data_IF_450508634365
#
_entry.id   IF_450508634365
#
_cell.length_a   1.000
_cell.length_b   1.000
_cell.length_c   1.000
_cell.angle_alpha   90.00
_cell.angle_beta   90.00
_cell.angle_gamma   90.00
#
_symmetry.space_group_name_H-M   'P 1'
#
loop_
_entity.id
_entity.type
_entity.pdbx_description
1 polymer ?
#
# COMPACT_ATOMS: atom_id res chain seq x y z
N UNK A 1 53.93 21.11 -35.69
CA UNK A 1 53.46 21.58 -34.00
C UNK A 1 52.23 21.51 -35.01
N UNK A 2 50.85 21.04 -33.47
CA UNK A 2 50.67 20.44 -32.81
C UNK A 2 49.63 19.23 -33.10
N UNK A 3 49.69 18.24 -32.98
CA UNK A 3 48.88 16.89 -33.09
C UNK A 3 47.92 17.18 -31.16
N UNK A 4 46.57 17.60 -30.97
CA UNK A 4 47.06 16.87 -29.76
C UNK A 4 45.73 16.20 -29.53
N UNK A 5 45.68 14.69 -29.40
CA UNK A 5 44.95 13.52 -29.32
C UNK A 5 43.77 14.31 -27.96
N UNK A 6 42.33 14.72 -27.81
CA UNK A 6 42.03 14.46 -26.56
C UNK A 6 40.99 13.00 -26.52
N UNK A 7 41.04 12.61 -25.45
CA UNK A 7 41.24 11.33 -25.00
C UNK A 7 40.45 10.37 -24.81
N UNK A 8 40.43 9.46 -25.42
CA UNK A 8 39.73 7.88 -25.24
C UNK A 8 39.33 7.56 -23.52
N UNK A 9 39.58 8.40 -23.15
CA UNK A 9 39.26 7.74 -21.30
C UNK A 9 38.19 8.60 -21.12
N UNK A 10 37.21 9.26 -21.38
CA UNK A 10 35.93 9.65 -20.82
C UNK A 10 34.65 8.93 -21.21
N UNK A 11 34.83 8.78 -22.31
CA UNK A 11 33.86 7.39 -22.91
C UNK A 11 34.00 6.43 -21.59
N UNK A 12 34.96 5.64 -20.82
CA UNK A 12 34.59 4.40 -20.56
C UNK A 12 34.60 4.92 -19.13
N UNK A 13 34.46 5.76 -18.51
CA UNK A 13 33.59 6.23 -17.09
C UNK A 13 32.27 6.50 -16.89
N UNK A 14 31.57 6.61 -18.06
CA UNK A 14 29.89 7.08 -18.17
C UNK A 14 29.08 5.26 -18.16
N UNK A 15 29.79 4.74 -18.80
CA UNK A 15 29.72 3.50 -19.36
C UNK A 15 29.64 2.43 -17.79
N UNK A 16 30.18 3.05 -17.24
CA UNK A 16 31.06 1.92 -15.76
C UNK A 16 29.63 2.54 -14.48
N UNK A 17 29.18 3.43 -14.96
CA UNK A 17 28.20 4.23 -13.99
C UNK A 17 26.48 3.59 -14.15
N UNK A 18 26.29 3.69 -15.32
CA UNK A 18 24.97 2.95 -15.57
C UNK A 18 24.46 1.76 -15.57
N UNK A 19 25.93 0.65 -14.77
CA UNK A 19 25.49 -0.26 -14.29
C UNK A 19 25.52 -1.40 -13.15
N UNK A 20 25.25 -0.34 -12.41
CA UNK A 20 24.62 0.02 -11.29
C UNK A 20 22.81 0.35 -10.57
N UNK A 21 22.51 0.56 -11.86
CA UNK A 21 20.90 0.99 -11.39
C UNK A 21 20.55 -0.62 -12.21
N UNK A 22 21.10 -1.67 -12.13
CA UNK A 22 20.32 -3.06 -12.68
C UNK A 22 19.86 -4.32 -11.59
N UNK A 23 19.93 -3.59 -10.52
CA UNK A 23 20.17 -4.66 -9.09
C UNK A 23 18.53 -4.87 -8.20
N UNK A 24 17.70 -3.86 -8.81
CA UNK A 24 16.47 -3.39 -7.77
C UNK A 24 15.18 -4.18 -8.50
N UNK A 25 14.97 -4.48 -9.25
CA UNK A 25 13.75 -5.62 -9.99
C UNK A 25 13.98 -6.47 -10.19
N UNK A 26 14.22 -7.35 -9.70
CA UNK A 26 13.69 -8.84 -9.58
C UNK A 26 12.25 -9.17 -8.33
N UNK A 27 11.04 -9.41 -8.80
CA UNK A 27 10.23 -9.91 -7.87
C UNK A 27 10.51 -11.24 -7.49
N UNK A 28 11.52 -11.33 -6.79
CA UNK A 28 11.72 -12.85 -5.81
C UNK A 28 10.50 -12.92 -4.92
N UNK A 29 9.81 -13.93 -4.79
CA UNK A 29 9.18 -14.33 -3.66
C UNK A 29 9.45 -14.81 -2.57
N UNK A 30 11.21 -14.89 -2.43
CA UNK A 30 11.76 -14.88 -1.34
C UNK A 30 12.29 -14.14 -0.52
N UNK A 31 11.58 -12.95 -0.38
CA UNK A 31 11.71 -11.97 0.71
C UNK A 31 11.87 -12.73 2.29
N UNK A 32 13.09 -12.76 3.23
CA UNK A 32 13.23 -13.33 4.13
C UNK A 32 13.03 -11.92 5.04
N UNK A 33 12.26 -11.81 6.21
CA UNK A 33 12.31 -10.66 6.78
C UNK A 33 13.42 -11.00 8.20
N UNK A 34 14.18 -9.65 8.70
CA UNK A 34 15.05 -9.54 9.43
C UNK A 34 14.34 -10.41 10.29
N UNK A 35 15.24 -10.62 11.18
CA UNK A 35 14.27 -11.29 12.68
C UNK A 35 15.21 -10.75 13.79
N UNK A 36 14.62 -10.12 14.96
CA UNK A 36 14.95 -9.96 16.13
C UNK A 36 15.81 -10.83 17.00
N UNK A 37 16.68 -11.09 18.08
CA UNK A 37 17.53 -11.31 18.92
C UNK A 37 17.06 -12.72 19.28
N UNK A 38 15.67 -12.57 19.44
CA UNK A 38 14.77 -14.11 20.07
C UNK A 38 14.47 -14.70 19.09
N UNK A 39 14.50 -14.21 17.40
CA UNK A 39 13.86 -15.06 16.44
C UNK A 39 12.39 -14.68 16.03
N UNK A 40 12.01 -13.96 16.42
CA UNK A 40 10.91 -13.60 15.79
C UNK A 40 11.07 -12.54 14.26
N UNK A 41 10.04 -12.55 13.47
CA UNK A 41 10.30 -11.30 12.11
C UNK A 41 10.28 -9.76 13.20
N UNK A 42 11.29 -9.10 12.68
CA UNK A 42 11.56 -7.71 12.82
C UNK A 42 10.59 -6.96 12.24
N UNK A 43 9.14 -6.27 13.06
CA UNK A 43 9.05 -5.72 12.35
C UNK A 43 8.87 -3.82 12.51
N UNK A 44 9.91 -3.23 12.64
CA UNK A 44 10.25 -2.42 13.03
C UNK A 44 10.72 -1.87 11.58
N UNK A 45 10.41 -0.31 11.50
CA UNK A 45 10.22 0.40 10.35
C UNK A 45 9.82 1.79 10.80
N UNK A 46 9.16 2.42 9.52
CA UNK A 46 8.55 3.59 9.60
C UNK A 46 7.34 2.93 8.55
N UNK A 47 5.70 3.26 9.19
CA UNK A 47 4.82 2.82 8.82
C UNK A 47 4.16 3.60 8.37
N UNK A 48 3.59 3.40 6.88
CA UNK A 48 2.12 3.90 6.48
C UNK A 48 1.43 3.68 6.33
N UNK A 49 0.25 4.52 6.18
CA UNK A 49 -1.63 3.80 6.06
C UNK A 49 -2.22 4.75 5.25
N UNK A 50 -1.17 5.55 4.51
CA UNK A 50 -2.38 6.64 3.77
C UNK A 50 -2.28 5.48 1.99
N UNK A 51 -3.46 5.46 2.08
CA UNK A 51 -3.80 4.55 0.89
C UNK A 51 -5.27 4.99 0.68
N UNK A 52 -5.87 4.84 -1.01
CA UNK A 52 -7.30 4.80 -1.09
C UNK A 52 -7.68 3.39 -1.54
N UNK A 53 -6.73 2.43 -1.39
CA UNK A 53 -7.07 1.29 -1.95
C UNK A 53 -8.06 0.93 -0.32
N UNK A 54 -8.73 -0.52 -0.68
CA UNK A 54 -10.24 -0.77 0.12
C UNK A 54 -9.54 -1.96 0.88
N UNK A 55 -9.88 -2.02 2.15
CA UNK A 55 -9.53 -3.20 2.71
C UNK A 55 -9.96 -4.77 2.14
N UNK A 56 -10.93 -4.37 1.63
CA UNK A 56 -11.68 -5.86 0.93
C UNK A 56 -12.08 -5.40 -0.11
N UNK A 57 -12.17 -6.27 -1.39
CA UNK A 57 -12.69 -6.21 -2.57
C UNK A 57 -13.99 -5.83 -3.06
N UNK A 58 -14.41 -5.03 -3.97
CA UNK A 58 -15.78 -4.90 -3.93
C UNK A 58 -16.51 -5.96 -4.78
N UNK A 59 -17.80 -6.54 -4.12
CA UNK A 59 -18.24 -7.70 -4.91
C UNK A 59 -18.03 -8.13 -6.02
N UNK A 60 -18.29 -6.78 -6.83
CA UNK A 60 -18.56 -6.77 -8.38
C UNK A 60 -17.40 -6.43 -9.23
N UNK A 61 -15.87 -6.91 -8.52
CA UNK A 61 -14.68 -7.13 -8.86
C UNK A 61 -14.30 -8.18 -9.20
N UNK A 62 -15.00 -8.84 -8.22
CA UNK A 62 -14.64 -10.58 -8.70
C UNK A 62 -12.86 -10.90 -7.55
N UNK A 63 -12.08 -11.34 -8.71
CA UNK A 63 -11.15 -11.88 -8.56
C UNK A 63 -10.33 -10.71 -9.18
N UNK A 64 -10.73 -9.88 -9.68
CA UNK A 64 -9.95 -8.35 -10.67
C UNK A 64 -9.08 -7.97 -9.61
N UNK A 65 -7.75 -8.20 -9.67
CA UNK A 65 -6.62 -7.94 -8.23
C UNK A 65 -5.94 -6.18 -8.88
N UNK A 66 -5.85 -6.32 -10.34
CA UNK A 66 -5.93 -4.69 -10.35
C UNK A 66 -6.78 -4.04 -11.71
N UNK A 67 -6.82 -2.52 -11.27
CA UNK A 67 -7.26 -1.74 -12.25
C UNK A 67 -5.96 -1.60 -12.87
N UNK A 68 -6.80 -0.32 -14.14
CA UNK A 68 -5.71 0.65 -15.05
C UNK A 68 -5.49 1.74 -14.06
N UNK A 69 -4.36 2.29 -14.57
CA UNK A 69 -4.10 3.60 -14.18
C UNK A 69 -4.62 4.60 -14.10
N UNK A 70 -5.53 4.40 -15.31
CA UNK A 70 -6.66 5.80 -15.28
C UNK A 70 -7.62 5.20 -14.34
N UNK A 71 -8.18 4.14 -13.87
CA UNK A 71 -9.08 3.89 -13.23
C UNK A 71 -8.59 3.94 -11.61
N UNK A 72 -7.55 3.47 -11.53
CA UNK A 72 -6.95 4.24 -9.79
C UNK A 72 -7.06 5.94 -9.97
N UNK A 73 -6.58 6.14 -10.81
CA UNK A 73 -6.37 7.93 -10.86
C UNK A 73 -7.88 8.27 -10.45
N UNK A 74 -8.88 8.03 -11.22
CA UNK A 74 -9.88 8.46 -10.99
C UNK A 74 -11.02 7.70 -9.70
N UNK A 75 -10.31 6.58 -9.28
CA UNK A 75 -10.75 6.26 -7.67
C UNK A 75 -10.49 7.16 -6.92
N UNK A 76 -8.93 7.62 -6.90
CA UNK A 76 -8.08 8.95 -5.84
C UNK A 76 -9.23 10.02 -6.30
N UNK A 77 -9.02 10.36 -7.61
CA UNK A 77 -9.89 11.52 -7.93
C UNK A 77 -11.32 12.13 -7.17
N UNK A 78 -11.86 10.89 -7.28
CA UNK A 78 -13.25 10.95 -6.89
C UNK A 78 -13.07 10.67 -4.69
N UNK A 79 -12.18 10.21 -4.41
CA UNK A 79 -12.29 10.09 -2.66
C UNK A 79 -11.73 11.34 -2.48
N UNK A 80 -10.84 12.03 -3.37
CA UNK A 80 -10.55 13.78 -3.01
C UNK A 80 -11.86 14.20 -2.94
N UNK A 81 -12.45 14.70 -4.56
CA UNK A 81 -13.51 15.35 -4.17
C UNK A 81 -14.38 14.66 -3.04
N UNK A 82 -14.73 13.62 -2.87
CA UNK A 82 -16.03 13.10 -1.22
C UNK A 82 -15.28 13.89 0.03
N UNK A 83 -13.97 14.06 0.13
CA UNK A 83 -13.50 15.09 1.64
C UNK A 83 -14.52 16.44 1.89
N UNK A 84 -14.38 17.13 0.73
CA UNK A 84 -14.82 18.04 -0.27
C UNK A 84 -16.44 18.19 -0.23
N UNK A 85 -16.78 17.08 -0.23
CA UNK A 85 -18.30 16.96 -0.01
C UNK A 85 -19.22 17.78 0.61
N UNK A 86 -20.28 18.42 0.78
CA UNK A 86 -21.11 19.16 1.83
C UNK A 86 -21.46 17.94 2.67
N UNK A 87 -21.67 18.56 4.23
CA UNK A 87 -22.11 17.40 4.94
C UNK A 87 -23.12 16.74 4.85
N UNK A 88 -23.64 15.93 5.05
CA UNK A 88 -25.18 15.57 5.21
C UNK A 88 -26.08 16.41 6.52
N UNK A 89 -27.07 16.43 6.23
CA UNK A 89 -28.37 17.19 7.11
C UNK A 89 -27.86 16.67 8.55
N UNK A 90 -27.63 17.36 9.62
CA UNK A 90 -27.43 16.50 10.71
C UNK A 90 -25.90 16.72 10.98
N UNK A 91 -25.06 16.08 10.86
CA UNK A 91 -23.85 15.73 10.00
C UNK A 91 -23.09 17.68 10.55
N UNK A 92 -22.25 16.86 11.37
CA UNK A 92 -21.43 18.35 11.83
C UNK A 92 -19.85 18.19 10.85
N UNK A 93 -19.83 17.18 9.71
CA UNK A 93 -18.85 17.24 8.67
C UNK A 93 -17.49 16.86 8.92
N UNK A 94 -17.03 16.79 8.03
CA UNK A 94 -14.98 16.15 8.52
C UNK A 94 -14.48 17.08 7.52
N UNK A 95 -13.38 17.08 8.13
CA UNK A 95 -12.00 17.53 7.28
C UNK A 95 -11.66 17.31 5.79
N UNK A 96 -11.77 18.60 5.23
CA UNK A 96 -11.40 18.81 3.89
C UNK A 96 -10.02 18.03 3.13
N UNK A 97 -10.08 17.87 1.93
CA UNK A 97 -9.19 17.25 1.20
C UNK A 97 -7.56 17.88 1.63
N UNK A 98 -7.50 19.32 1.56
CA UNK A 98 -6.38 19.58 2.07
C UNK A 98 -5.78 18.85 3.43
N UNK A 99 -6.31 18.95 4.41
CA UNK A 99 -5.37 17.66 5.66
C UNK A 99 -5.28 16.36 5.49
N UNK A 100 -4.90 15.93 3.83
CA UNK A 100 -5.18 14.49 3.69
C UNK A 100 -3.86 14.23 2.60
N UNK A 101 -3.12 13.51 3.19
CA UNK A 101 -1.42 13.31 1.88
C UNK A 101 -2.08 12.90 0.51
N UNK A 102 -2.03 13.66 -0.13
CA UNK A 102 -2.23 13.67 -1.45
C UNK A 102 -1.00 13.30 -2.56
N UNK A 103 0.06 13.34 -1.88
CA UNK A 103 1.86 12.99 -2.48
C UNK A 103 1.68 11.83 -2.93
N UNK A 104 1.25 10.75 -2.76
CA UNK A 104 1.25 9.28 -3.40
C UNK A 104 0.43 8.90 -4.13
N UNK A 105 0.72 7.97 -5.66
CA UNK A 105 0.22 7.78 -6.81
C UNK A 105 -1.29 6.94 -6.34
N UNK A 106 -2.23 7.15 -6.79
CA UNK A 106 -3.04 5.64 -6.87
C UNK A 106 -2.36 4.60 -6.84
N UNK A 107 -2.46 3.48 -6.05
CA UNK A 107 -2.23 2.19 -6.21
C UNK A 107 -3.25 1.30 -6.88
N UNK A 108 -2.83 0.76 -8.12
CA UNK A 108 -3.87 0.26 -8.47
C UNK A 108 -4.69 -1.18 -8.26
N UNK A 109 -3.73 -1.92 -7.45
CA UNK A 109 -4.58 -2.81 -6.44
C UNK A 109 -5.91 -2.83 -5.69
N UNK A 110 -6.80 -3.28 -5.96
CA UNK A 110 -8.53 -3.75 -6.12
C UNK A 110 -8.61 -3.96 -4.58
N UNK A 111 -7.70 -4.40 -3.59
CA UNK A 111 -7.68 -4.73 -2.05
C UNK A 111 -6.66 -4.76 -1.36
N UNK A 112 -6.77 -4.44 -0.16
CA UNK A 112 -5.31 -4.43 0.57
C UNK A 112 -5.18 -6.05 0.97
N UNK A 113 -6.24 -6.91 1.17
CA UNK A 113 -6.29 -8.14 1.56
C UNK A 113 -5.64 -8.84 -0.01
N UNK A 114 -4.52 -9.50 -0.23
CA UNK A 114 -3.94 -10.97 -1.50
C UNK A 114 -4.41 -11.86 -1.24
N UNK A 115 -4.74 -12.16 -0.57
CA UNK A 115 -5.25 -13.95 -0.05
C UNK A 115 -6.25 -13.85 0.99
N UNK A 116 -8.00 -14.19 0.56
CA UNK A 116 -8.12 -15.17 -0.22
C UNK A 116 -7.56 -14.24 -1.49
N UNK A 117 -8.13 -14.65 -2.86
CA UNK A 117 -7.88 -13.71 -4.61
C UNK A 117 -9.05 -13.22 -4.41
N UNK A 118 -9.99 -13.50 -3.79
CA UNK A 118 -11.46 -12.24 -3.80
C UNK A 118 -11.09 -11.35 -2.89
N UNK A 119 -10.24 -11.62 -2.31
CA UNK A 119 -9.53 -10.11 -1.52
C UNK A 119 -10.64 -9.90 -0.45
N UNK A 120 -11.29 -10.90 -0.29
CA UNK A 120 -12.58 -10.61 1.04
C UNK A 120 -12.03 -10.79 2.59
N UNK A 121 -11.98 -10.89 3.59
CA UNK A 121 -11.92 -11.49 4.58
C UNK A 121 -12.32 -12.99 4.67
N UNK A 122 -11.84 -14.13 4.99
CA UNK A 122 -12.04 -15.00 5.03
C UNK A 122 -13.15 -15.11 6.12
N UNK A 123 -14.24 -16.27 6.03
CA UNK A 123 -15.05 -16.75 6.90
C UNK A 123 -14.26 -16.92 8.60
N UNK A 124 -14.73 -16.85 9.77
CA UNK A 124 -13.98 -17.04 10.62
C UNK A 124 -14.03 -18.34 10.70
N UNK A 125 -12.68 -19.18 11.72
CA UNK A 125 -12.97 -20.76 12.11
C UNK A 125 -13.66 -20.32 13.26
N UNK A 126 -14.40 -21.84 13.96
CA UNK A 126 -15.08 -21.69 15.16
C UNK A 126 -14.24 -21.56 16.71
N UNK A 127 -13.04 -21.16 16.59
CA UNK A 127 -12.10 -20.92 17.46
C UNK A 127 -12.06 -19.26 17.28
N UNK A 128 -11.89 -18.94 15.96
CA UNK A 128 -12.26 -17.53 15.77
C UNK A 128 -13.51 -16.93 16.44
N UNK A 129 -14.77 -17.34 15.41
CA UNK A 129 -16.13 -17.25 16.40
C UNK A 129 -15.73 -17.01 18.00
N UNK A 130 -15.21 -17.87 18.78
CA UNK A 130 -15.38 -18.09 19.61
C UNK A 130 -14.63 -17.18 20.68
N UNK A 131 -13.41 -16.91 20.24
CA UNK A 131 -12.92 -15.52 20.42
C UNK A 131 -13.48 -14.19 20.26
N UNK A 132 -13.96 -14.15 19.45
CA UNK A 132 -14.95 -12.57 18.70
C UNK A 132 -16.27 -12.76 19.63
N UNK A 133 -16.93 -13.23 20.16
CA UNK A 133 -17.44 -13.76 21.22
C UNK A 133 -17.68 -13.44 22.36
N UNK A 134 -16.13 -13.95 23.04
CA UNK A 134 -15.68 -13.63 24.45
C UNK A 134 -14.70 -11.66 24.29
N UNK A 135 -14.35 -11.68 23.20
CA UNK A 135 -14.13 -9.89 22.98
C UNK A 135 -15.02 -8.87 23.33
N UNK A 136 -16.22 -9.43 22.50
CA UNK A 136 -17.85 -8.66 23.05
C UNK A 136 -18.33 -8.79 24.29
N UNK A 137 -18.10 -9.83 25.01
CA UNK A 137 -18.27 -9.77 26.48
C UNK A 137 -17.27 -9.29 27.19
N UNK A 138 -15.97 -9.24 26.96
CA UNK A 138 -15.47 -8.72 27.60
C UNK A 138 -15.01 -7.17 27.36
N UNK A 139 -15.58 -6.38 26.46
CA UNK A 139 -15.56 -5.19 26.01
C UNK A 139 -17.09 -4.66 26.94
N UNK A 140 -17.68 -5.34 26.89
CA UNK A 140 -19.10 -4.95 27.64
C UNK A 140 -19.07 -5.25 29.44
N UNK A 141 -18.38 -5.87 29.79
CA UNK A 141 -18.21 -6.59 31.03
C UNK A 141 -17.37 -5.53 31.80
N UNK A 142 -15.90 -4.59 30.72
CA UNK A 142 -15.15 -3.81 31.61
C UNK A 142 -15.17 -2.69 30.37
N UNK A 143 -16.37 -1.33 30.43
CA UNK A 143 -16.15 -0.14 30.12
C UNK A 143 -15.70 0.32 30.34
N UNK A 144 -14.43 1.32 29.57
CA UNK A 144 -13.44 2.15 29.84
C UNK A 144 -14.03 3.25 30.96
#
# INVERSE_FOLDING_TARGET
MRQTSVPMAVAACVVALAATQAGAQEPGSDWTPARTAWGHPDLQGIWDQTTGTPLERAADAGDREFLSNEEAAERERRRFAAFDAPPRAGSPGNYGSQWRDGSRNALTRTSLITDPADGRIPALTPAGEERAAANVSRRRDHPA
#
